data_IF_437426315881
#
_entry.id   IF_437426315881
#
_cell.length_a   1.000
_cell.length_b   1.000
_cell.length_c   1.000
_cell.angle_alpha   90.00
_cell.angle_beta   90.00
_cell.angle_gamma   90.00
#
_symmetry.space_group_name_H-M   'P 1'
#
loop_
_entity.id
_entity.type
_entity.pdbx_description
1 polymer ?
#
# COMPACT_ATOMS: atom_id res chain seq x y z
N UNK A 1 -2.16 6.88 28.09
CA UNK A 1 -1.91 5.51 27.49
C UNK A 1 -2.00 4.80 26.29
N UNK A 2 -1.49 5.01 25.04
CA UNK A 2 -1.59 4.75 23.89
C UNK A 2 -1.83 3.10 23.96
N UNK A 3 -3.11 2.82 23.61
CA UNK A 3 -2.94 1.04 23.36
C UNK A 3 -2.33 0.21 22.38
N UNK A 4 -1.63 -0.23 22.22
CA UNK A 4 -0.21 -0.96 21.20
C UNK A 4 -1.68 -1.89 20.41
N UNK A 5 -1.55 -1.33 18.96
CA UNK A 5 -2.84 -2.50 18.67
C UNK A 5 -2.50 -3.68 18.63
N UNK A 6 -3.09 -4.50 19.39
CA UNK A 6 -3.11 -5.92 19.31
C UNK A 6 -3.33 -6.38 18.13
N UNK A 7 -2.89 -7.55 17.63
CA UNK A 7 -3.33 -8.44 16.53
C UNK A 7 -4.45 -8.76 16.19
N UNK A 8 -4.99 -8.92 17.05
CA UNK A 8 -6.71 -8.89 16.78
C UNK A 8 -7.56 -8.06 16.10
N UNK A 9 -6.95 -6.58 16.17
CA UNK A 9 -7.80 -5.21 16.12
C UNK A 9 -7.14 -5.04 14.52
N UNK A 10 -6.24 -5.50 13.77
CA UNK A 10 -5.43 -4.95 12.84
C UNK A 10 -6.12 -5.72 11.33
N UNK A 11 -6.50 -4.86 10.63
CA UNK A 11 -6.93 -5.31 9.44
C UNK A 11 -6.14 -4.59 8.36
N UNK A 12 -5.10 -5.14 7.74
CA UNK A 12 -4.49 -4.49 6.43
C UNK A 12 -4.78 -4.77 5.17
N UNK A 13 -4.58 -3.65 3.98
CA UNK A 13 -5.02 -4.21 2.97
C UNK A 13 -4.20 -3.86 2.37
N UNK A 14 -3.01 -4.61 1.44
CA UNK A 14 -2.29 -3.92 0.28
C UNK A 14 -2.50 -4.04 -1.05
N UNK A 15 -2.48 -2.43 -1.56
CA UNK A 15 -2.47 -2.13 -2.77
C UNK A 15 -0.80 -2.21 -3.98
N UNK A 16 -1.14 -3.09 -4.55
CA UNK A 16 0.27 -3.10 -5.47
C UNK A 16 -0.10 -2.73 -7.07
N UNK A 17 0.70 -1.82 -6.94
CA UNK A 17 0.78 -1.15 -8.52
C UNK A 17 1.56 -1.63 -9.23
N UNK A 18 0.82 -2.05 -10.53
CA UNK A 18 2.15 -2.11 -11.86
C UNK A 18 2.67 -0.91 -12.23
N UNK A 19 1.87 0.05 -12.25
CA UNK A 19 2.06 1.29 -13.26
C UNK A 19 2.71 1.15 -14.38
N UNK A 20 1.52 0.35 -14.92
CA UNK A 20 1.58 0.08 -16.74
C UNK A 20 3.10 -0.93 -16.25
N UNK A 21 3.80 -0.33 -17.17
CA UNK A 21 5.26 -1.13 -17.40
C UNK A 21 6.15 -0.51 -16.37
N UNK A 22 5.86 0.52 -15.76
CA UNK A 22 7.33 1.28 -14.57
C UNK A 22 7.21 0.47 -13.61
N UNK A 23 6.82 -0.39 -12.97
CA UNK A 23 6.88 -1.49 -11.95
C UNK A 23 6.97 -2.34 -12.65
N UNK A 24 5.96 -3.19 -12.98
CA UNK A 24 5.81 -4.73 -13.58
C UNK A 24 6.83 -5.24 -14.74
N UNK A 25 7.33 -3.86 -15.25
CA UNK A 25 8.38 -4.61 -16.27
C UNK A 25 9.45 -5.12 -15.57
N UNK A 26 10.24 -4.55 -14.52
CA UNK A 26 11.09 -4.98 -13.74
C UNK A 26 11.27 -5.72 -12.10
N UNK A 27 10.02 -5.63 -11.69
CA UNK A 27 9.36 -6.26 -10.74
C UNK A 27 8.14 -7.36 -10.71
N UNK A 28 8.07 -8.25 -10.18
CA UNK A 28 7.01 -9.85 -10.66
C UNK A 28 6.28 -9.15 -9.38
N UNK A 29 5.24 -8.32 -9.62
CA UNK A 29 4.22 -7.52 -8.87
C UNK A 29 3.16 -8.40 -8.84
N UNK A 30 2.83 -9.97 -8.80
CA UNK A 30 2.05 -10.86 -8.45
C UNK A 30 2.52 -11.72 -8.27
N UNK A 31 4.26 -11.72 -7.19
CA UNK A 31 4.51 -12.34 -6.86
C UNK A 31 4.63 -11.38 -5.26
N UNK A 32 4.85 -10.23 -5.75
CA UNK A 32 4.74 -9.07 -4.60
C UNK A 32 3.34 -9.56 -3.57
N UNK A 33 2.51 -9.26 -4.68
CA UNK A 33 1.24 -9.14 -4.05
C UNK A 33 0.99 -10.58 -3.37
N UNK A 34 1.32 -11.76 -3.44
CA UNK A 34 1.35 -12.76 -2.94
C UNK A 34 1.79 -13.04 -1.85
N UNK A 35 3.17 -12.81 -1.71
CA UNK A 35 3.58 -12.31 0.04
C UNK A 35 3.51 -11.60 0.25
N UNK A 36 2.77 -10.45 0.06
CA UNK A 36 2.19 -9.56 0.96
C UNK A 36 0.33 -10.27 1.47
N UNK A 37 0.12 -11.21 1.06
CA UNK A 37 -1.57 -11.76 1.26
C UNK A 37 -1.03 -12.47 2.37
N UNK A 38 0.68 -12.87 2.98
CA UNK A 38 1.03 -14.05 3.99
C UNK A 38 1.83 -12.97 5.29
N UNK A 39 1.56 -11.83 5.19
CA UNK A 39 1.97 -11.05 6.23
C UNK A 39 0.90 -10.97 7.19
N UNK A 40 1.76 -10.97 8.46
CA UNK A 40 0.64 -10.79 9.63
C UNK A 40 -0.33 -9.43 9.26
N UNK A 41 -1.68 -10.11 9.91
CA UNK A 41 -2.76 -8.57 9.92
C UNK A 41 -3.26 -8.49 8.65
N UNK A 42 -2.42 -8.51 7.25
CA UNK A 42 -3.12 -8.72 5.55
C UNK A 42 -4.07 -9.39 5.96
N UNK A 43 -5.38 -8.84 5.87
CA UNK A 43 -6.40 -9.39 5.18
C UNK A 43 -6.86 -9.48 3.50
N UNK A 44 -5.90 -8.75 2.61
CA UNK A 44 -6.57 -8.39 1.25
C UNK A 44 -5.38 -7.80 0.81
N UNK A 45 -5.15 -8.37 0.14
CA UNK A 45 -3.37 -7.97 -1.39
C UNK A 45 -4.30 -7.88 -2.43
N UNK A 46 -3.94 -6.82 -3.48
CA UNK A 46 -4.97 -6.70 -4.60
C UNK A 46 -3.74 -6.12 -5.36
N UNK A 47 -3.72 -6.50 -6.51
CA UNK A 47 -2.88 -5.93 -7.85
C UNK A 47 -3.35 -5.24 -8.76
N UNK A 48 -3.01 -4.01 -8.82
CA UNK A 48 -3.50 -3.09 -10.10
C UNK A 48 -3.11 -2.67 -11.38
N UNK A 49 -3.43 -2.03 -12.44
CA UNK A 49 -2.45 -2.07 -13.72
C UNK A 49 -1.83 -0.55 -13.54
N UNK A 50 -2.75 0.74 -12.30
CA UNK A 50 -2.83 2.11 -12.46
C UNK A 50 -3.57 2.45 -10.89
N UNK A 51 -3.29 2.17 -9.58
CA UNK A 51 -3.24 2.35 -8.98
C UNK A 51 -4.26 3.73 -8.41
N UNK A 52 -3.47 4.62 -8.87
CA UNK A 52 -3.83 6.02 -8.92
C UNK A 52 -5.00 6.26 -9.46
N UNK A 53 -5.47 6.02 -10.55
CA UNK A 53 -6.29 5.86 -11.51
C UNK A 53 -7.85 5.66 -10.84
N UNK A 54 -9.04 6.01 -11.35
CA UNK A 54 -10.31 6.44 -10.94
C UNK A 54 -10.56 4.68 -10.59
N UNK A 55 -10.33 3.91 -11.21
CA UNK A 55 -10.48 2.06 -10.87
C UNK A 55 -9.79 1.26 -10.26
N UNK A 56 -8.13 1.87 -10.14
CA UNK A 56 -8.02 1.64 -8.89
C UNK A 56 -8.06 2.21 -7.30
N UNK A 57 -8.24 3.34 -7.31
CA UNK A 57 -9.22 3.68 -6.42
C UNK A 57 -10.36 3.33 -5.84
N UNK A 58 -11.00 3.08 -6.64
CA UNK A 58 -12.36 2.16 -6.67
C UNK A 58 -12.37 0.90 -6.06
N UNK A 59 -11.49 0.14 -5.98
CA UNK A 59 -10.70 -0.95 -5.62
C UNK A 59 -10.77 -0.91 -4.11
N UNK A 60 -9.72 0.31 -4.16
CA UNK A 60 -9.15 0.12 -2.83
C UNK A 60 -10.70 1.12 -2.24
N UNK A 61 -11.26 1.93 -1.98
CA UNK A 61 -12.61 2.02 -1.33
C UNK A 61 -13.40 1.07 -1.10
N UNK A 62 -13.51 -0.12 -2.02
CA UNK A 62 -14.66 -1.39 -2.15
C UNK A 62 -13.84 -2.08 -0.97
N UNK A 63 -12.72 -2.58 -1.27
CA UNK A 63 -12.04 -3.29 -0.04
C UNK A 63 -11.75 -2.64 1.06
N UNK A 64 -11.76 -1.34 1.50
CA UNK A 64 -11.47 -0.75 3.14
C UNK A 64 -13.45 -1.27 3.39
N UNK A 65 -14.43 -1.19 3.05
CA UNK A 65 -15.17 -1.66 3.36
C UNK A 65 -15.69 -3.16 3.14
N UNK A 66 -15.52 -3.91 1.65
CA UNK A 66 -15.66 -4.88 2.34
C UNK A 66 -14.86 -6.03 3.21
N UNK A 67 -13.87 -5.62 3.65
CA UNK A 67 -12.77 -6.00 4.56
C UNK A 67 -12.69 -5.78 5.54
N UNK A 68 -13.59 -4.46 5.86
CA UNK A 68 -13.36 -3.83 6.72
C UNK A 68 -11.81 -3.09 7.48
N UNK A 69 -11.14 -3.03 6.16
CA UNK A 69 -9.84 -2.30 7.00
C UNK A 69 -9.74 -1.13 7.67
N UNK A 70 -8.71 -1.51 8.53
CA UNK A 70 -8.36 -0.22 9.28
C UNK A 70 -7.16 -0.31 9.60
N UNK A 71 -6.20 -0.09 7.94
CA UNK A 71 -4.85 -0.22 7.35
C UNK A 71 -4.94 -0.44 6.04
N UNK A 72 -4.57 0.95 5.39
CA UNK A 72 -4.18 0.86 4.03
C UNK A 72 -2.54 0.92 3.73
N UNK A 73 -2.15 0.08 2.72
CA UNK A 73 -0.78 0.04 2.09
C UNK A 73 -0.74 -0.08 1.05
N UNK A 74 -0.32 1.19 -0.19
CA UNK A 74 -0.32 1.71 -1.03
C UNK A 74 1.42 0.93 -1.69
N UNK A 75 1.56 0.29 -2.27
CA UNK A 75 3.03 -0.13 -2.61
C UNK A 75 2.91 0.74 -4.64
N UNK A 76 2.99 1.35 -4.57
CA UNK A 76 3.08 2.25 -6.34
C UNK A 76 4.51 2.93 -6.14
N UNK A 77 4.33 4.17 -6.86
CA UNK A 77 5.42 5.28 -7.22
C UNK A 77 6.03 6.00 -6.09
N UNK A 78 6.33 7.12 -6.31
CA UNK A 78 7.12 8.21 -4.74
C UNK A 78 5.94 8.77 -3.99
N UNK A 79 5.26 9.21 -2.91
CA UNK A 79 4.74 9.40 -2.27
C UNK A 79 4.44 10.76 -2.65
N UNK A 80 5.50 11.36 -3.14
CA UNK A 80 5.28 12.71 -3.98
C UNK A 80 4.20 13.64 -4.70
N UNK A 81 4.11 11.83 -5.51
CA UNK A 81 3.49 11.87 -7.26
C UNK A 81 1.88 12.21 -6.31
N UNK A 82 1.13 10.82 -5.50
CA UNK A 82 -0.26 10.76 -5.32
C UNK A 82 -0.67 10.53 -4.23
N UNK A 83 0.25 10.95 -2.78
CA UNK A 83 0.33 10.53 -1.66
C UNK A 83 -1.20 11.40 -1.18
N UNK A 84 -1.48 12.71 -1.82
CA UNK A 84 -2.78 13.64 -1.78
C UNK A 84 -3.71 12.42 -2.02
N UNK A 85 -4.00 11.56 -3.39
CA UNK A 85 -5.01 11.46 -3.98
C UNK A 85 -5.19 9.52 -3.34
N UNK A 86 -4.37 9.04 -2.33
CA UNK A 86 -4.62 8.36 -1.66
C UNK A 86 -5.08 8.06 -0.64
N UNK A 87 -4.69 9.70 -0.18
CA UNK A 87 -5.01 10.23 1.33
C UNK A 87 -6.65 10.06 1.25
N UNK A 88 -7.06 11.42 0.23
CA UNK A 88 -8.56 11.51 -0.34
C UNK A 88 -9.74 10.07 -0.95
N UNK A 89 -8.59 8.94 -1.04
CA UNK A 89 -9.18 7.51 -1.38
C UNK A 89 -9.67 7.02 -0.51
N UNK A 90 -8.66 7.18 0.50
CA UNK A 90 -8.77 6.15 2.11
C UNK A 90 -10.24 6.99 2.71
N UNK A 91 -10.05 8.46 2.93
CA UNK A 91 -11.25 9.15 3.54
C UNK A 91 -12.51 9.18 2.94
N UNK A 92 -12.75 9.21 1.84
CA UNK A 92 -13.72 8.67 0.95
C UNK A 92 -14.24 7.52 1.48
N UNK A 93 -13.72 6.61 1.84
CA UNK A 93 -13.90 5.30 2.38
C UNK A 93 -14.84 5.05 3.85
N UNK A 94 -14.63 6.50 4.71
CA UNK A 94 -14.48 6.56 5.58
C UNK A 94 -13.23 5.70 6.39
N UNK A 95 -12.32 5.89 6.07
CA UNK A 95 -11.24 5.82 7.23
C UNK A 95 -10.16 7.06 7.04
N UNK A 96 -9.80 6.73 7.97
CA UNK A 96 -9.04 8.21 8.92
C UNK A 96 -7.82 8.00 8.04
N UNK A 97 -7.43 9.35 7.45
CA UNK A 97 -6.45 9.39 5.75
C UNK A 97 -5.31 9.18 5.93
N UNK A 98 -4.64 9.18 7.77
CA UNK A 98 -3.36 9.06 8.49
C UNK A 98 -3.06 7.42 8.62
N UNK A 99 -4.22 6.68 8.45
CA UNK A 99 -4.28 5.26 8.54
C UNK A 99 -3.66 4.49 7.11
N UNK A 100 -2.88 5.25 6.70
CA UNK A 100 -2.24 4.88 4.74
C UNK A 100 -0.86 5.02 5.19
N UNK A 101 -0.30 4.01 4.45
CA UNK A 101 1.35 3.73 4.31
C UNK A 101 1.32 3.83 3.34
N UNK A 102 2.83 4.51 2.17
CA UNK A 102 2.82 4.21 1.18
C UNK A 102 4.24 3.36 1.23
N UNK A 103 4.60 2.74 0.07
CA UNK A 103 5.85 2.08 -0.22
C UNK A 103 6.48 2.46 -1.85
N UNK A 104 7.27 3.07 -2.10
CA UNK A 104 7.89 3.55 -3.37
C UNK A 104 8.79 1.89 -4.11
N UNK A 105 7.71 1.17 -4.68
CA UNK A 105 8.30 0.44 -5.53
C UNK A 105 8.82 0.63 -7.51
N UNK A 106 8.87 2.21 -7.25
CA UNK A 106 9.30 3.11 -8.74
C UNK A 106 10.54 3.69 -8.25
N UNK A 107 10.26 4.89 -7.79
CA UNK A 107 11.76 5.62 -7.71
C UNK A 107 12.49 4.77 -6.71
N UNK A 108 12.37 3.80 -5.84
CA UNK A 108 13.12 2.76 -5.10
C UNK A 108 13.96 1.94 -5.33
N UNK A 109 13.01 1.21 -6.42
CA UNK A 109 13.29 0.13 -6.70
C UNK A 109 12.92 -0.46 -7.82
N UNK A 110 12.07 -0.37 -9.13
CA UNK A 110 12.40 -0.94 -10.01
C UNK A 110 13.08 0.01 -11.21
N UNK A 111 12.98 1.52 -10.88
CA UNK A 111 13.89 2.29 -11.80
C UNK A 111 15.53 2.32 -11.29
N UNK A 112 15.66 1.95 -10.19
CA UNK A 112 17.04 1.44 -10.10
C UNK A 112 17.64 0.22 -10.02
N UNK A 113 16.90 -1.14 -10.21
CA UNK A 113 17.17 -2.32 -10.54
C UNK A 113 16.61 -2.66 -12.02
N UNK A 114 17.19 -2.19 -13.47
CA UNK A 114 16.56 -2.61 -14.50
C UNK A 114 17.76 -3.54 -14.80
N UNK A 115 16.51 -4.53 -15.25
CA UNK A 115 18.02 -5.71 -15.69
C UNK A 115 17.65 -7.14 -14.51
N UNK A 116 17.37 -6.03 -13.31
CA UNK A 116 17.85 -7.80 -12.25
C UNK A 116 16.51 -8.23 -11.94
N UNK A 117 15.27 -8.77 -12.46
CA UNK A 117 14.10 -9.13 -12.16
C UNK A 117 13.81 -9.44 -10.86
N UNK A 118 14.61 -10.45 -10.43
CA UNK A 118 14.70 -11.63 -9.08
C UNK A 118 15.15 -10.76 -7.80
N UNK A 119 16.37 -9.72 -8.26
CA UNK A 119 16.62 -8.19 -6.91
C UNK A 119 15.82 -7.66 -6.93
N UNK A 120 15.09 -7.16 -8.23
CA UNK A 120 14.10 -5.95 -7.72
C UNK A 120 12.42 -6.42 -7.01
N UNK A 121 12.51 -7.55 -7.28
CA UNK A 121 11.40 -8.20 -6.79
C UNK A 121 11.91 -8.74 -5.38
N UNK A 122 12.66 -8.97 -5.01
CA UNK A 122 13.16 -9.35 -3.14
C UNK A 122 13.27 -7.86 -3.02
N UNK A 123 13.49 -6.55 -3.56
CA UNK A 123 13.65 -5.24 -2.73
C UNK A 123 12.10 -5.18 -2.72
N UNK A 124 11.18 -5.09 -3.45
CA UNK A 124 10.07 -5.01 -3.77
C UNK A 124 9.37 -5.70 -2.26
N UNK A 125 9.07 -6.61 -2.19
CA UNK A 125 9.04 -7.60 -1.13
C UNK A 125 9.42 -6.79 0.15
N UNK A 126 10.44 -6.54 0.54
CA UNK A 126 11.22 -5.62 1.93
C UNK A 126 10.53 -4.28 1.70
N UNK A 127 10.45 -3.80 0.96
CA UNK A 127 9.76 -2.54 0.99
C UNK A 127 8.12 -2.67 1.43
N UNK A 128 7.53 -3.56 0.91
CA UNK A 128 6.39 -3.66 1.33
C UNK A 128 6.24 -3.91 2.63
N UNK A 129 6.99 -5.08 3.06
CA UNK A 129 6.94 -5.73 4.49
C UNK A 129 7.02 -5.03 5.50
N UNK A 130 8.08 -3.42 5.08
CA UNK A 130 8.28 -2.35 6.26
C UNK A 130 7.62 -1.69 5.91
N UNK A 131 6.80 -1.37 4.96
CA UNK A 131 5.66 -0.75 4.74
C UNK A 131 4.56 -1.31 5.29
N UNK A 132 4.07 -2.54 5.61
CA UNK A 132 3.03 -2.79 6.46
C UNK A 132 3.57 -3.13 8.07
N UNK A 133 4.41 -2.88 8.47
CA UNK A 133 5.16 -3.31 9.40
C UNK A 133 4.80 -1.72 10.05
N UNK A 134 5.38 -0.65 9.41
CA UNK A 134 4.88 0.15 9.87
C UNK A 134 3.56 0.93 9.98
N UNK A 135 2.49 0.34 9.12
CA UNK A 135 1.01 0.67 8.81
C UNK A 135 0.39 0.13 10.41
N UNK A 136 0.73 -0.90 11.07
CA UNK A 136 0.58 -1.54 12.23
C UNK A 136 0.47 -0.63 12.95
N UNK A 137 1.71 0.69 13.22
CA UNK A 137 1.38 1.86 14.45
C UNK A 137 1.10 2.90 14.07
N UNK A 138 0.17 3.22 12.93
CA UNK A 138 -0.29 4.45 12.57
C UNK A 138 -1.00 4.58 13.77
N UNK A 139 -1.86 5.55 13.80
CA UNK A 139 -2.76 6.54 14.62
C UNK A 139 -3.52 7.36 13.44
N UNK A 140 -4.97 7.26 13.99
CA UNK A 140 -5.37 8.59 13.39
C UNK A 140 -5.27 9.98 13.83
N UNK A 141 -4.76 10.62 12.88
CA UNK A 141 -4.64 12.42 13.24
C UNK A 141 -5.63 12.95 12.82
N UNK A 142 -5.80 13.76 13.38
CA UNK A 142 -6.82 15.21 12.76
C UNK A 142 -5.71 16.41 12.44
N UNK A 143 -6.25 16.68 11.45
CA UNK A 143 -5.79 18.63 10.42
C UNK A 143 -6.15 19.45 11.20
N UNK A 144 -5.25 20.43 12.09
CA UNK A 144 -5.44 21.87 12.26
C UNK A 144 -5.12 22.83 11.21
N UNK A 145 -6.25 23.54 11.13
CA UNK A 145 -5.64 25.04 10.26
C UNK A 145 -5.05 25.58 11.20
N UNK A 146 -4.32 26.50 10.42
CA UNK A 146 -3.22 27.46 10.89
C UNK A 146 -3.64 29.12 10.95
#
# INVERSE_FOLDING_TARGET
MIAQPTHDGLRIGVFVCDCGLNIAGAVDTEAVTAYASTLPDVVCAMRNRYTCAEPGQNEIRTAIRDHKLNRVVVASCTPRQHEPTFRQCVLDAGLNPYLMEMANLREHCSWVHPGDRPGATRKARDLVASAVARARFLQPQEETSV
#
